data_IF_679141865773
#
_entry.id   IF_679141865773
#
_cell.length_a   1.000
_cell.length_b   1.000
_cell.length_c   1.000
_cell.angle_alpha   90.00
_cell.angle_beta   90.00
_cell.angle_gamma   90.00
#
_symmetry.space_group_name_H-M   'P 1'
#
loop_
_entity.id
_entity.type
_entity.pdbx_description
1 polymer ?
#
# COMPACT_ATOMS: atom_id res chain seq x y z
N UNK A 1 2.95 14.72 -15.71
CA UNK A 1 3.00 13.37 -15.35
C UNK A 1 3.26 13.30 -14.06
N UNK A 2 4.40 13.74 -12.88
CA UNK A 2 4.94 13.92 -12.01
C UNK A 2 4.05 14.09 -11.21
N UNK A 3 3.25 15.35 -10.74
CA UNK A 3 2.57 15.71 -10.25
C UNK A 3 1.52 14.31 -9.71
N UNK A 4 1.02 13.58 -10.83
CA UNK A 4 -0.12 12.99 -10.82
C UNK A 4 1.06 11.42 -10.19
N UNK A 5 2.24 11.12 -10.70
CA UNK A 5 2.77 9.63 -10.20
C UNK A 5 2.89 10.33 -8.51
N UNK A 6 3.28 11.25 -7.81
CA UNK A 6 3.06 12.18 -6.46
C UNK A 6 1.59 11.73 -5.75
N UNK A 7 0.98 12.20 -6.38
CA UNK A 7 -0.30 12.17 -5.81
C UNK A 7 -1.09 10.23 -5.58
N UNK A 8 -0.23 9.51 -6.68
CA UNK A 8 -0.82 8.02 -6.24
C UNK A 8 0.38 7.50 -5.29
N UNK A 9 1.44 7.77 -5.17
CA UNK A 9 2.33 7.57 -3.75
C UNK A 9 2.02 8.17 -2.59
N UNK A 10 1.23 9.06 -2.35
CA UNK A 10 0.31 9.92 -1.40
C UNK A 10 -0.66 9.18 -1.01
N UNK A 11 -1.08 8.26 -1.89
CA UNK A 11 -2.64 7.95 -1.89
C UNK A 11 -2.24 6.23 -0.97
N UNK A 12 -0.98 5.67 -1.06
CA UNK A 12 -0.47 4.63 -1.07
C UNK A 12 0.19 4.76 0.41
N UNK A 13 0.93 6.45 0.40
CA UNK A 13 1.28 6.49 2.04
C UNK A 13 0.43 7.02 2.87
N UNK A 14 -1.11 6.88 3.20
CA UNK A 14 -1.89 7.47 3.74
C UNK A 14 -3.07 8.93 2.95
N UNK A 15 -2.57 9.66 2.12
CA UNK A 15 -3.62 10.32 1.28
C UNK A 15 -4.62 9.95 0.99
N UNK A 16 -5.32 8.86 1.65
CA UNK A 16 -6.82 8.48 0.94
C UNK A 16 -7.63 8.64 1.82
N UNK A 17 -9.11 8.18 1.93
CA UNK A 17 -9.77 8.49 2.58
C UNK A 17 -10.04 7.72 3.74
N UNK A 18 -9.31 6.43 4.08
CA UNK A 18 -8.97 5.60 5.31
C UNK A 18 -8.18 6.21 6.06
N UNK A 19 -6.94 7.01 5.60
CA UNK A 19 -5.94 7.79 6.59
C UNK A 19 -5.16 6.64 6.60
N UNK A 20 -5.00 5.76 5.98
CA UNK A 20 -3.77 4.74 6.28
C UNK A 20 -2.97 4.12 5.24
N UNK A 21 -1.91 3.85 5.31
CA UNK A 21 -0.32 3.72 4.71
C UNK A 21 -0.51 2.47 4.19
N UNK A 22 -0.35 1.48 3.20
CA UNK A 22 -0.51 0.35 2.98
C UNK A 22 1.03 0.05 2.84
N UNK A 23 2.13 0.95 2.94
CA UNK A 23 3.35 0.44 3.44
C UNK A 23 3.40 0.12 4.90
N UNK A 24 3.84 -1.17 5.44
CA UNK A 24 4.74 -1.18 6.96
C UNK A 24 5.47 -0.57 7.25
N UNK A 25 5.44 0.14 9.00
CA UNK A 25 6.11 1.00 9.63
C UNK A 25 6.12 2.70 8.47
N UNK A 26 5.53 2.75 7.32
CA UNK A 26 5.81 3.93 6.74
C UNK A 26 4.49 4.67 7.27
N UNK A 27 4.38 5.72 7.61
CA UNK A 27 3.80 7.38 7.68
C UNK A 27 2.76 6.14 9.38
N UNK A 28 1.34 7.12 9.36
CA UNK A 28 0.88 6.88 10.73
C UNK A 28 -0.02 6.17 11.04
N UNK A 29 -0.26 5.31 10.27
CA UNK A 29 -1.69 3.80 10.14
C UNK A 29 -1.77 3.09 9.26
N UNK A 30 -1.46 1.79 10.15
CA UNK A 30 -1.48 0.44 8.58
C UNK A 30 -2.76 -0.46 8.95
N UNK A 31 -3.67 -0.62 7.98
CA UNK A 31 -5.00 -1.41 7.92
C UNK A 31 -4.35 -3.08 8.94
N UNK A 32 -5.62 -3.15 9.46
CA UNK A 32 -5.12 -5.19 9.81
C UNK A 32 -4.73 -5.55 8.98
N UNK A 33 -3.65 -6.18 8.87
CA UNK A 33 -2.74 -7.66 8.10
C UNK A 33 -4.00 -8.78 7.70
N UNK A 34 -3.66 -9.43 6.89
CA UNK A 34 -4.44 -10.17 6.23
C UNK A 34 -3.44 -11.92 6.98
N UNK A 35 -4.74 -12.35 7.86
CA UNK A 35 -3.70 -13.52 8.64
C UNK A 35 -4.31 -14.76 8.09
N UNK A 36 -3.60 -15.47 6.99
CA UNK A 36 -3.43 -16.65 6.45
C UNK A 36 -3.36 -17.99 7.24
N UNK A 37 -3.97 -18.99 7.78
CA UNK A 37 -3.94 -20.03 8.47
C UNK A 37 -3.37 -21.07 7.95
N UNK A 38 -2.81 -20.59 6.85
CA UNK A 38 -2.11 -22.18 6.06
C UNK A 38 -0.47 -22.09 6.46
N UNK A 39 -0.45 -20.98 6.85
CA UNK A 39 1.22 -21.18 6.83
C UNK A 39 1.59 -20.68 8.58
N UNK A 40 2.12 -21.41 8.76
CA UNK A 40 3.10 -21.69 10.38
C UNK A 40 4.46 -21.57 10.49
N UNK A 41 4.99 -20.58 11.38
CA UNK A 41 4.20 -19.66 12.14
C UNK A 41 3.92 -18.38 10.89
N UNK A 42 2.82 -17.73 11.45
CA UNK A 42 1.89 -17.14 10.33
C UNK A 42 2.95 -15.72 9.96
N UNK A 43 2.54 -15.19 8.32
CA UNK A 43 3.45 -13.93 8.05
C UNK A 43 3.19 -12.72 9.34
N UNK A 44 4.39 -12.85 9.65
CA UNK A 44 4.70 -11.52 10.54
C UNK A 44 4.47 -10.09 10.18
N UNK A 45 4.04 -9.09 10.81
CA UNK A 45 4.62 -7.91 10.28
C UNK A 45 6.04 -7.74 9.77
N UNK A 46 6.09 -7.23 8.25
CA UNK A 46 7.59 -7.18 7.65
C UNK A 46 7.71 -5.47 7.27
N UNK A 47 8.79 -4.89 8.15
CA UNK A 47 8.73 -3.47 7.84
C UNK A 47 9.10 -3.07 5.99
N UNK A 48 8.62 -2.39 5.78
CA UNK A 48 8.33 -2.09 4.42
C UNK A 48 7.99 -2.80 3.70
N UNK A 49 7.30 -3.85 4.19
CA UNK A 49 5.89 -4.70 2.70
C UNK A 49 4.48 -4.18 2.89
N UNK A 50 4.35 -4.08 1.27
CA UNK A 50 3.23 -3.65 1.10
C UNK A 50 1.92 -4.39 0.20
N UNK A 51 1.30 -3.59 1.28
CA UNK A 51 -0.27 -4.29 1.29
C UNK A 51 -1.29 -4.15 -0.32
N UNK A 52 -1.69 -5.21 -0.79
CA UNK A 52 -2.63 -4.92 -2.01
C UNK A 52 -3.21 -3.56 -2.03
N UNK A 53 -3.80 -2.78 -0.97
CA UNK A 53 -4.94 -1.85 -1.39
C UNK A 53 -6.10 -1.56 -1.02
N UNK A 54 -6.61 -0.03 -1.56
CA UNK A 54 -8.20 -0.20 -1.22
C UNK A 54 -8.65 -0.98 -3.01
N UNK A 55 -9.72 -1.55 -2.25
CA UNK A 55 -10.52 -2.31 -3.84
C UNK A 55 -12.10 -1.00 -4.03
N UNK A 56 -12.98 -1.91 -4.42
CA UNK A 56 -14.60 -1.01 -4.66
C UNK A 56 -15.39 -1.99 -4.24
N UNK A 57 -15.86 -1.33 -3.43
CA UNK A 57 -17.75 -1.99 -2.86
C UNK A 57 -18.30 -2.40 -4.36
N UNK A 58 -19.83 -2.69 -3.97
CA UNK A 58 -20.28 -3.62 -4.79
C UNK A 58 -21.14 -1.73 -6.04
N UNK A 59 -20.96 -0.49 -5.32
CA UNK A 59 -21.59 0.42 -5.58
C UNK A 59 -19.82 1.76 -6.28
N UNK A 60 -18.75 0.97 -6.62
CA UNK A 60 -17.80 1.25 -6.72
C UNK A 60 -17.24 2.29 -5.88
N UNK A 61 -17.33 2.44 -4.81
CA UNK A 61 -16.68 3.36 -3.43
C UNK A 61 -15.81 2.53 -3.14
N UNK A 62 -14.55 3.40 -2.47
CA UNK A 62 -13.25 2.74 -1.61
C UNK A 62 -13.88 1.70 -0.41
N UNK A 63 -13.40 0.63 -0.93
CA UNK A 63 -13.61 -0.05 0.65
C UNK A 63 -12.13 -0.61 0.71
N UNK A 64 -12.05 -0.43 2.18
CA UNK A 64 -10.63 -1.13 2.66
C UNK A 64 -10.74 -2.74 2.71
N UNK A 65 -11.76 -3.13 3.32
CA UNK A 65 -12.09 -4.64 3.44
C UNK A 65 -11.15 -5.08 4.35
N UNK A 66 -11.00 -4.38 5.59
CA UNK A 66 -9.60 -4.61 6.57
C UNK A 66 -9.22 -6.22 7.15
N UNK A 67 -8.02 -6.20 7.15
CA UNK A 67 -7.87 -7.70 6.96
C UNK A 67 -8.34 -9.32 5.99
N UNK A 68 -9.07 -8.52 4.43
CA UNK A 68 -8.68 -9.29 3.43
C UNK A 68 -7.46 -9.17 2.82
N UNK A 69 -7.60 -10.69 2.20
CA UNK A 69 -6.56 -10.73 1.39
C UNK A 69 -6.59 -9.74 0.01
N UNK A 70 -7.79 -9.47 -0.41
CA UNK A 70 -7.81 -8.80 -1.39
C UNK A 70 -7.48 -7.42 -1.58
N UNK A 71 -6.74 -6.79 -0.23
CA UNK A 71 -6.45 -5.42 0.44
C UNK A 71 -5.58 -5.94 1.42
N UNK A 72 -5.28 -6.31 2.17
CA UNK A 72 -4.46 -6.00 3.31
C UNK A 72 -3.47 -7.46 3.27
N UNK A 73 -3.43 -8.35 2.09
CA UNK A 73 -2.59 -9.18 1.77
C UNK A 73 -0.92 -8.52 1.65
N UNK A 74 0.08 -9.22 2.18
CA UNK A 74 1.43 -8.23 1.74
C UNK A 74 2.15 -9.28 0.06
N UNK A 75 2.12 -8.44 -1.16
CA UNK A 75 1.88 -8.96 -2.13
C UNK A 75 3.67 -8.11 -3.06
N UNK A 76 4.95 -9.22 -3.30
CA UNK A 76 6.11 -9.31 -3.76
C UNK A 76 6.08 -7.66 -4.88
N UNK A 77 4.72 -8.04 -5.41
CA UNK A 77 4.62 -7.05 -7.11
C UNK A 77 4.07 -5.56 -6.41
N UNK A 78 3.86 -4.92 -5.63
CA UNK A 78 2.98 -4.29 -5.08
C UNK A 78 4.13 -3.58 -4.42
N UNK A 79 5.19 -4.17 -3.89
CA UNK A 79 6.21 -3.82 -3.06
C UNK A 79 7.23 -3.23 -4.27
N UNK A 80 7.31 -3.98 -5.15
CA UNK A 80 8.32 -3.74 -6.47
C UNK A 80 7.89 -2.51 -7.12
N UNK A 81 7.18 -2.00 -7.24
CA UNK A 81 6.27 -1.44 -7.84
C UNK A 81 6.15 -0.02 -7.13
N UNK A 82 6.02 0.23 -6.25
CA UNK A 82 6.02 0.92 -5.39
C UNK A 82 7.30 1.56 -4.75
N UNK A 83 8.28 0.80 -5.06
CA UNK A 83 10.02 0.88 -4.85
C UNK A 83 10.44 1.63 -6.08
N UNK A 84 9.80 1.43 -7.09
CA UNK A 84 10.15 1.46 -8.20
C UNK A 84 9.79 3.03 -9.01
N UNK A 85 8.47 3.22 -8.42
CA UNK A 85 7.84 4.42 -8.46
C UNK A 85 8.48 5.72 -7.66
N UNK A 86 8.40 5.16 -6.15
CA UNK A 86 9.51 5.83 -5.66
C UNK A 86 10.68 6.20 -5.84
N UNK A 87 11.64 5.57 -6.59
CA UNK A 87 12.97 5.62 -7.23
C UNK A 87 12.69 6.80 -8.34
N UNK A 88 11.53 6.41 -9.68
CA UNK A 88 11.48 6.84 -10.80
C UNK A 88 11.40 8.92 -10.20
N UNK A 89 10.60 8.71 -9.17
CA UNK A 89 9.48 10.42 -8.57
C UNK A 89 10.81 10.79 -8.45
N UNK A 90 11.86 10.24 -6.93
CA UNK A 90 12.87 10.88 -6.60
C UNK A 90 13.94 11.56 -7.81
N UNK A 91 14.36 10.62 -8.84
CA UNK A 91 14.94 10.94 -9.79
C UNK A 91 14.77 12.08 -10.80
N UNK A 92 13.32 12.13 -10.78
CA UNK A 92 12.59 13.59 -11.17
C UNK A 92 12.69 14.42 -10.19
N UNK A 93 12.51 14.30 -9.16
CA UNK A 93 12.32 16.04 -8.53
C UNK A 93 14.48 15.91 -8.32
N UNK A 94 15.33 15.39 -8.37
CA UNK A 94 16.52 15.36 -8.16
C UNK A 94 17.26 16.71 -9.30
N UNK A 95 16.68 16.47 -10.50
CA UNK A 95 16.93 16.79 -12.02
C UNK A 95 16.38 18.08 -11.96
N UNK A 96 15.76 18.69 -11.03
CA UNK A 96 14.82 19.62 -11.20
C UNK A 96 15.21 20.77 -10.39
#
# INVERSE_FOLDING_TARGET
>A
LAALAQRQMDWVLGANPFGVSFMVQVGHVNPPEYVYTGFQPRTPWIPGAVMCGICGDEDDRPDLAPGSYHSCEFWTPMLAHLIWGLAELQSYYDTK
#
